data_IF_785234232811
#
_entry.id   IF_785234232811
#
_cell.length_a   1.000
_cell.length_b   1.000
_cell.length_c   1.000
_cell.angle_alpha   90.00
_cell.angle_beta   90.00
_cell.angle_gamma   90.00
#
_symmetry.space_group_name_H-M   'P 1'
#
loop_
_entity.id
_entity.type
_entity.pdbx_description
1 polymer ?
#
# COMPACT_ATOMS: atom_id res chain seq x y z
N UNK A 1 -30.48 3.51 17.37
CA UNK A 1 -29.84 3.26 15.42
C UNK A 1 -29.26 2.33 14.74
N UNK A 2 -30.15 1.67 14.13
CA UNK A 2 -29.59 0.67 13.42
C UNK A 2 -28.52 0.73 12.20
N UNK A 3 -27.47 0.15 12.20
CA UNK A 3 -26.03 -0.05 11.55
C UNK A 3 -26.72 -0.73 10.63
N UNK A 4 -27.45 -0.49 9.33
CA UNK A 4 -27.64 -1.67 8.38
C UNK A 4 -26.28 -1.32 7.53
N UNK A 5 -25.03 -2.19 8.21
CA UNK A 5 -24.23 -2.14 6.88
C UNK A 5 -24.54 -2.52 5.57
N UNK A 6 -25.12 -1.71 4.26
CA UNK A 6 -24.86 -1.94 3.27
C UNK A 6 -23.94 -2.93 2.93
N UNK A 7 -23.87 -4.21 2.47
CA UNK A 7 -23.07 -5.54 2.02
C UNK A 7 -23.10 -4.25 0.49
N UNK A 8 -21.38 -3.99 0.56
CA UNK A 8 -21.30 -3.48 -0.83
C UNK A 8 -20.91 -4.74 -1.94
N UNK A 9 -21.82 -5.17 -2.85
CA UNK A 9 -21.16 -6.20 -3.70
C UNK A 9 -20.90 -5.85 -4.55
N UNK A 10 -19.31 -5.36 -4.81
CA UNK A 10 -18.77 -5.11 -6.22
C UNK A 10 -18.97 -6.79 -7.63
N UNK A 11 -19.69 -6.14 -8.56
CA UNK A 11 -19.47 -7.41 -9.46
C UNK A 11 -18.11 -7.35 -9.97
N UNK A 12 -17.60 -8.61 -9.74
CA UNK A 12 -16.15 -8.71 -10.21
C UNK A 12 -15.91 -8.69 -12.18
N UNK A 13 -17.06 -8.81 -12.73
CA UNK A 13 -16.93 -8.98 -14.22
C UNK A 13 -17.27 -7.00 -14.41
N UNK A 14 -17.18 -6.64 -13.78
CA UNK A 14 -17.36 -4.81 -14.16
C UNK A 14 -16.19 -4.70 -14.53
N UNK A 15 -16.00 -3.42 -15.68
CA UNK A 15 -15.37 -3.10 -16.18
C UNK A 15 -14.51 -2.06 -15.05
N UNK A 16 -13.18 -1.70 -14.45
CA UNK A 16 -12.85 -0.68 -13.75
C UNK A 16 -13.16 0.69 -14.34
N UNK A 17 -13.64 1.64 -13.36
CA UNK A 17 -14.25 2.76 -13.88
C UNK A 17 -12.30 3.43 -14.22
N UNK A 18 -12.36 4.39 -15.20
CA UNK A 18 -11.41 5.28 -15.30
C UNK A 18 -11.17 6.07 -14.15
N UNK A 19 -10.09 6.61 -13.88
CA UNK A 19 -9.25 7.70 -13.06
C UNK A 19 -10.54 8.99 -12.90
N UNK A 20 -11.22 9.63 -12.24
CA UNK A 20 -12.06 10.66 -12.43
C UNK A 20 -10.94 11.55 -12.15
N UNK A 21 -11.60 12.72 -12.86
CA UNK A 21 -10.93 14.19 -13.62
C UNK A 21 -12.03 15.12 -13.84
N UNK A 22 -13.11 14.92 -13.77
CA UNK A 22 -14.00 15.57 -14.11
C UNK A 22 -15.39 15.45 -12.82
N UNK A 23 -15.87 15.69 -11.89
CA UNK A 23 -16.82 15.02 -10.68
C UNK A 23 -18.05 16.17 -10.97
N UNK A 24 -17.71 16.91 -11.35
CA UNK A 24 -18.81 17.81 -11.70
C UNK A 24 -19.36 17.49 -13.04
N UNK A 25 -18.94 16.40 -13.91
CA UNK A 25 -19.88 15.76 -14.60
C UNK A 25 -20.82 14.62 -14.95
N UNK A 26 -19.84 14.04 -13.70
CA UNK A 26 -20.16 12.42 -13.02
C UNK A 26 -20.39 12.23 -11.71
N UNK A 27 -21.35 13.39 -11.37
CA UNK A 27 -21.80 13.34 -9.62
C UNK A 27 -22.83 12.17 -9.82
N UNK A 28 -23.53 11.46 -10.35
CA UNK A 28 -24.64 10.54 -10.30
C UNK A 28 -23.75 9.21 -10.31
N UNK A 29 -22.64 8.97 -10.74
CA UNK A 29 -21.56 8.30 -10.90
C UNK A 29 -20.09 8.27 -11.17
N UNK A 30 -19.32 8.69 -10.28
CA UNK A 30 -18.24 9.41 -10.33
C UNK A 30 -16.77 8.27 -10.32
N UNK A 31 -16.19 8.03 -11.12
CA UNK A 31 -14.66 7.37 -11.10
C UNK A 31 -14.16 7.16 -9.34
N UNK A 32 -13.30 6.68 -9.16
CA UNK A 32 -12.01 6.71 -8.05
C UNK A 32 -11.37 8.16 -8.21
N UNK A 33 -10.69 8.54 -6.87
CA UNK A 33 -10.64 9.85 -6.88
C UNK A 33 -8.83 10.11 -7.45
N UNK A 34 -7.83 10.07 -7.60
CA UNK A 34 -6.46 9.88 -8.14
C UNK A 34 -5.94 9.52 -6.63
N UNK A 35 -6.37 10.24 -5.41
CA UNK A 35 -6.17 10.35 -4.37
C UNK A 35 -5.83 8.72 -3.97
N UNK A 36 -7.59 8.32 -4.01
CA UNK A 36 -7.49 7.01 -3.85
C UNK A 36 -6.80 5.37 -4.43
N UNK A 37 -6.07 6.03 -5.54
CA UNK A 37 -5.45 4.69 -6.36
C UNK A 37 -3.74 5.50 -5.84
N UNK A 38 -3.00 6.51 -5.36
CA UNK A 38 -2.27 6.80 -5.07
C UNK A 38 -2.39 6.71 -3.06
N UNK A 39 -2.02 5.74 -3.01
CA UNK A 39 -1.69 5.58 -1.80
C UNK A 39 0.30 6.09 -1.60
N UNK A 40 0.56 7.59 -0.68
CA UNK A 40 1.45 7.71 -0.41
C UNK A 40 1.81 6.70 0.38
N UNK A 41 2.90 5.75 -0.23
CA UNK A 41 4.01 4.72 0.28
C UNK A 41 5.25 5.43 1.18
N UNK A 42 5.47 7.12 1.73
CA UNK A 42 6.49 7.20 1.77
C UNK A 42 6.68 6.87 3.00
N UNK A 43 6.36 6.06 3.70
CA UNK A 43 6.82 5.70 5.58
C UNK A 43 6.40 3.72 5.52
N UNK A 44 6.67 3.08 4.18
CA UNK A 44 6.26 1.86 4.03
C UNK A 44 7.97 0.69 5.13
N UNK A 45 7.09 -0.12 5.43
CA UNK A 45 8.27 -1.16 6.11
C UNK A 45 9.48 -1.57 5.29
N UNK A 46 9.13 -1.59 3.69
CA UNK A 46 9.92 -2.11 2.65
C UNK A 46 11.39 -1.33 2.54
N UNK A 47 11.72 -0.58 2.76
CA UNK A 47 12.39 0.08 2.41
C UNK A 47 13.41 0.23 3.36
N UNK A 48 13.45 -0.39 4.96
CA UNK A 48 14.01 -0.69 6.10
C UNK A 48 13.87 -1.77 6.29
N UNK A 49 13.17 -3.11 6.32
CA UNK A 49 13.11 -4.61 6.17
C UNK A 49 14.41 -4.76 4.73
N UNK A 50 14.69 -4.22 3.84
CA UNK A 50 15.47 -3.98 2.75
C UNK A 50 16.78 -3.96 3.24
N UNK A 51 17.20 -3.31 4.36
CA UNK A 51 18.49 -2.97 5.18
C UNK A 51 18.97 -3.45 6.15
N UNK A 52 17.69 -4.34 6.88
CA UNK A 52 17.54 -5.19 8.62
C UNK A 52 18.80 -6.50 8.12
N UNK A 53 18.77 -7.14 7.25
CA UNK A 53 19.16 -8.56 6.79
C UNK A 53 20.72 -7.98 6.62
N UNK A 54 21.03 -7.04 5.44
CA UNK A 54 22.40 -7.21 5.17
C UNK A 54 23.45 -6.59 6.35
N UNK A 55 22.77 -5.60 7.18
CA UNK A 55 23.10 -4.80 8.63
C UNK A 55 23.46 -6.30 9.31
N UNK A 56 22.47 -7.03 9.49
CA UNK A 56 22.55 -8.42 10.69
C UNK A 56 23.81 -9.30 10.35
N UNK A 57 23.86 -9.50 8.81
CA UNK A 57 25.08 -10.09 8.24
C UNK A 57 26.45 -9.39 8.28
N UNK A 58 26.23 -7.94 8.48
CA UNK A 58 27.59 -7.36 9.22
C UNK A 58 28.01 -7.66 10.26
N UNK A 59 27.25 -7.47 11.06
CA UNK A 59 27.49 -7.53 12.41
C UNK A 59 27.62 -8.97 13.34
N UNK A 60 27.46 -9.57 11.96
CA UNK A 60 27.71 -11.19 12.03
C UNK A 60 28.72 -11.50 11.82
N UNK A 61 29.26 -11.03 10.92
CA UNK A 61 30.66 -10.92 10.17
C UNK A 61 31.61 -10.65 11.44
N UNK A 62 31.36 -9.44 11.63
CA UNK A 62 32.24 -8.64 12.97
C UNK A 62 32.60 -9.51 14.17
N UNK A 63 31.04 -9.90 14.55
CA UNK A 63 31.25 -10.71 15.46
C UNK A 63 32.18 -11.90 15.38
N UNK A 64 31.68 -13.15 14.45
CA UNK A 64 33.15 -13.77 14.27
C UNK A 64 34.31 -13.30 13.94
N UNK A 65 34.75 -12.81 13.50
CA UNK A 65 36.13 -12.14 13.16
C UNK A 65 37.04 -12.14 14.75
N UNK A 66 35.95 -11.41 15.56
CA UNK A 66 36.32 -11.01 17.34
C UNK A 66 36.39 -12.74 17.75
N UNK A 67 36.16 -13.52 17.43
CA UNK A 67 35.61 -14.67 17.97
C UNK A 67 36.73 -15.61 17.58
N UNK A 68 37.24 -15.53 16.60
CA UNK A 68 37.96 -16.46 15.30
C UNK A 68 38.98 -16.02 15.61
N UNK A 69 39.56 -14.71 16.29
CA UNK A 69 41.27 -13.90 16.96
C UNK A 69 41.39 -14.95 18.23
#
# INVERSE_FOLDING_TARGET
MENTESSHIEDPNKPHKPIEHDYAKHEDDPGPSPQAIKESNENGAGPVMKWIIPLIVVILLVYWFIIRK
#
